data_IF_534323384901
#
_entry.id   IF_534323384901
#
_cell.length_a   1.000
_cell.length_b   1.000
_cell.length_c   1.000
_cell.angle_alpha   90.00
_cell.angle_beta   90.00
_cell.angle_gamma   90.00
#
_symmetry.space_group_name_H-M   'P 1'
#
loop_
_entity.id
_entity.type
_entity.pdbx_description
1 polymer ?
#
# COMPACT_ATOMS: atom_id res chain seq x y z
N UNK A 1 6.71 -11.73 20.79
CA UNK A 1 6.31 -10.32 20.12
C UNK A 1 5.58 -10.24 19.00
N UNK A 2 4.18 -9.54 19.43
CA UNK A 2 3.19 -9.58 19.04
C UNK A 2 3.97 -8.30 17.47
N UNK A 3 2.91 -8.33 16.25
CA UNK A 3 3.14 -7.95 15.09
C UNK A 3 1.66 -7.34 14.63
N UNK A 4 1.36 -6.12 13.71
CA UNK A 4 0.60 -5.66 13.11
C UNK A 4 0.97 -5.40 11.79
N UNK A 5 1.13 -5.82 10.23
CA UNK A 5 1.46 -5.84 9.19
C UNK A 5 0.51 -4.65 8.59
N UNK A 6 0.72 -3.38 7.88
CA UNK A 6 -0.19 -2.32 7.20
C UNK A 6 0.19 -2.47 5.61
N UNK A 7 -0.80 -3.22 4.56
CA UNK A 7 -0.28 -2.82 3.19
C UNK A 7 -0.42 -1.51 3.24
N UNK A 8 -0.38 -0.78 2.59
CA UNK A 8 -0.24 0.87 2.05
C UNK A 8 -1.16 1.13 1.11
N UNK A 9 -1.39 1.43 0.03
CA UNK A 9 -2.15 2.12 -0.63
C UNK A 9 -3.03 1.10 -0.54
N UNK A 10 -4.64 1.52 -0.55
CA UNK A 10 -5.55 0.93 -0.52
C UNK A 10 -6.08 0.11 0.68
N UNK A 11 -4.94 -0.16 1.44
CA UNK A 11 -5.03 -0.79 2.96
C UNK A 11 -5.05 0.66 4.20
N UNK A 12 -3.95 0.96 4.59
CA UNK A 12 -4.02 2.10 5.15
C UNK A 12 -4.73 3.16 4.85
N UNK A 13 -4.85 3.64 3.50
CA UNK A 13 -4.91 4.97 2.93
C UNK A 13 -5.57 4.74 1.53
N UNK A 14 -6.51 5.02 0.80
CA UNK A 14 -6.53 5.22 -0.69
C UNK A 14 -6.72 6.38 -1.27
N UNK A 15 -5.73 6.05 -2.17
CA UNK A 15 -4.90 7.61 -2.98
C UNK A 15 -5.09 6.81 -4.61
N UNK A 16 -5.54 5.62 -4.95
CA UNK A 16 -5.23 5.46 -6.32
C UNK A 16 -6.15 6.65 -7.26
N UNK A 17 -7.21 6.59 -6.58
CA UNK A 17 -7.78 7.56 -7.81
C UNK A 17 -7.10 9.17 -8.06
N UNK A 18 -6.21 9.42 -6.97
CA UNK A 18 -5.77 10.86 -6.99
C UNK A 18 -4.31 10.78 -8.07
N UNK A 19 -3.97 9.40 -7.54
CA UNK A 19 -2.88 8.88 -8.48
C UNK A 19 -3.55 9.07 -9.94
N UNK A 20 -4.18 8.40 -10.60
CA UNK A 20 -4.66 8.08 -11.77
C UNK A 20 -5.08 9.56 -12.11
N UNK A 21 -5.58 10.46 -11.31
CA UNK A 21 -5.72 12.37 -11.72
C UNK A 21 -4.22 12.90 -12.34
N UNK A 22 -3.64 12.13 -11.24
CA UNK A 22 -2.16 12.70 -11.10
C UNK A 22 -0.99 12.18 -12.61
N UNK A 23 -1.41 10.80 -12.81
CA UNK A 23 -0.97 10.42 -14.20
C UNK A 23 -1.74 11.20 -15.34
N UNK A 24 -2.90 11.47 -15.37
CA UNK A 24 -3.48 12.10 -16.41
C UNK A 24 -3.42 13.45 -16.81
N UNK A 25 -2.82 14.44 -15.45
CA UNK A 25 -2.45 15.67 -15.62
C UNK A 25 -0.81 15.49 -16.00
N UNK A 26 -0.07 14.69 -15.95
CA UNK A 26 1.21 14.41 -16.20
C UNK A 26 1.35 14.23 -17.83
N UNK A 27 0.44 13.30 -18.18
CA UNK A 27 -0.03 12.99 -19.61
C UNK A 27 -0.10 14.28 -20.69
N UNK A 28 -1.06 14.79 -19.94
CA UNK A 28 -1.31 16.40 -20.74
C UNK A 28 -0.25 16.93 -20.30
N UNK A 29 0.36 17.42 -19.82
CA UNK A 29 1.35 18.38 -19.35
C UNK A 29 2.13 18.12 -20.34
N UNK A 30 2.91 16.68 -20.42
CA UNK A 30 3.79 16.29 -21.47
C UNK A 30 3.28 16.23 -22.89
N UNK A 31 2.39 16.86 -22.94
CA UNK A 31 1.65 16.74 -24.45
C UNK A 31 1.80 14.95 -25.21
N UNK A 32 1.12 14.21 -24.56
CA UNK A 32 0.16 13.02 -24.40
C UNK A 32 -1.00 13.57 -24.30
N UNK A 33 -1.34 12.46 -25.73
CA UNK A 33 -3.40 12.85 -25.41
C UNK A 33 -3.93 11.38 -25.28
N UNK A 34 -3.28 10.90 -23.74
CA UNK A 34 -3.84 10.12 -23.14
C UNK A 34 -4.56 10.17 -22.19
N UNK A 35 -5.71 8.80 -21.43
CA UNK A 35 -6.27 9.33 -20.82
C UNK A 35 -6.72 7.80 -20.34
N UNK A 36 -6.87 7.49 -19.01
CA UNK A 36 -6.25 6.85 -17.95
C UNK A 36 -7.84 6.55 -17.50
N UNK A 37 -9.02 6.03 -18.12
CA UNK A 37 -10.39 5.98 -17.51
C UNK A 37 -10.10 4.92 -16.03
N UNK A 38 -11.28 5.06 -14.71
CA UNK A 38 -11.49 3.85 -13.80
C UNK A 38 -11.04 2.05 -14.21
N UNK A 39 -11.88 2.17 -15.02
CA UNK A 39 -12.04 0.50 -15.64
C UNK A 39 -10.26 0.30 -16.12
N UNK A 40 -9.57 0.85 -16.88
CA UNK A 40 -8.59 0.95 -17.64
C UNK A 40 -7.38 0.46 -16.15
N UNK A 41 -7.22 1.79 -15.25
CA UNK A 41 -6.52 2.46 -14.19
C UNK A 41 -6.27 0.73 -13.02
N UNK A 42 -8.14 0.35 -13.32
CA UNK A 42 -8.07 -0.21 -12.25
C UNK A 42 -7.57 -2.16 -12.33
N UNK A 43 -7.50 -2.32 -13.69
CA UNK A 43 -6.51 -2.92 -14.14
C UNK A 43 -5.11 -3.59 -14.32
N UNK A 44 -5.04 -2.14 -14.73
CA UNK A 44 -3.12 -1.55 -14.70
C UNK A 44 -2.80 -2.11 -13.49
N UNK A 45 -2.87 -1.71 -12.43
CA UNK A 45 -2.76 -1.07 -10.59
C UNK A 45 -2.70 -2.77 -10.12
N UNK A 46 -2.94 -3.83 -10.79
CA UNK A 46 -3.17 -5.14 -10.37
C UNK A 46 -1.58 -5.58 -10.60
N UNK A 47 -0.38 -4.46 -11.31
CA UNK A 47 0.73 -5.01 -11.18
C UNK A 47 1.47 -3.77 -10.90
N UNK A 48 2.12 -3.92 -10.10
CA UNK A 48 3.00 -3.02 -9.40
C UNK A 48 3.54 -2.05 -10.17
N UNK A 49 4.30 -0.91 -10.09
CA UNK A 49 5.18 -0.22 -10.67
C UNK A 49 4.70 0.78 -11.62
N UNK A 50 4.92 2.41 -11.11
CA UNK A 50 4.22 3.19 -12.27
C UNK A 50 5.57 3.49 -13.49
N UNK A 51 6.67 3.23 -12.98
CA UNK A 51 7.42 3.48 -14.78
C UNK A 51 6.65 2.28 -15.51
N UNK A 52 6.89 1.07 -14.79
CA UNK A 52 6.48 -0.08 -16.08
C UNK A 52 5.07 -0.02 -16.56
N UNK A 53 4.36 0.81 -15.35
CA UNK A 53 3.04 1.08 -16.24
C UNK A 53 2.53 1.59 -17.27
N UNK A 54 3.86 3.16 -17.29
CA UNK A 54 3.81 3.96 -18.38
C UNK A 54 4.43 3.29 -19.54
N UNK A 55 5.39 2.34 -19.17
CA UNK A 55 6.18 1.89 -20.72
C UNK A 55 5.94 0.76 -21.20
N UNK A 56 4.34 -0.18 -20.77
CA UNK A 56 3.66 -0.79 -21.14
C UNK A 56 2.37 -0.17 -21.75
N UNK A 57 1.93 0.71 -21.64
CA UNK A 57 0.58 1.35 -22.26
C UNK A 57 1.37 2.40 -23.13
N UNK A 58 2.50 3.20 -23.56
CA UNK A 58 2.99 3.37 -24.58
C UNK A 58 3.82 2.34 -25.67
N UNK A 59 3.66 0.99 -25.21
CA UNK A 59 4.06 -0.05 -26.11
C UNK A 59 5.17 0.20 -26.31
N UNK A 60 6.61 0.57 -25.48
CA UNK A 60 8.00 0.92 -25.62
C UNK A 60 8.17 1.87 -26.21
N UNK A 61 6.99 2.80 -27.10
CA UNK A 61 7.59 3.94 -28.26
C UNK A 61 7.84 4.95 -27.59
N UNK A 62 7.86 5.17 -26.29
CA UNK A 62 8.75 6.64 -25.08
C UNK A 62 10.05 5.97 -24.86
N UNK A 63 11.33 6.85 -25.01
CA UNK A 63 12.30 6.63 -24.67
C UNK A 63 12.05 6.67 -23.13
N UNK A 64 13.20 5.37 -22.01
CA UNK A 64 13.05 5.66 -20.83
C UNK A 64 13.41 7.06 -20.08
N UNK A 65 14.14 7.94 -20.77
CA UNK A 65 14.07 9.51 -20.43
C UNK A 65 12.99 10.18 -20.17
N UNK A 66 11.74 9.96 -21.31
CA UNK A 66 10.59 10.66 -21.41
C UNK A 66 9.89 9.98 -20.38
N UNK A 67 9.51 8.48 -20.50
CA UNK A 67 8.95 7.57 -19.46
C UNK A 67 9.48 8.37 -17.89
N UNK A 68 10.44 8.56 -17.69
CA UNK A 68 11.04 8.98 -16.39
C UNK A 68 10.36 10.90 -16.13
N UNK A 69 10.61 11.71 -17.27
CA UNK A 69 10.01 12.86 -17.13
C UNK A 69 7.89 12.66 -16.64
N UNK A 70 7.65 11.65 -17.31
CA UNK A 70 6.20 11.73 -17.38
C UNK A 70 6.37 11.06 -15.64
N UNK A 71 7.13 10.33 -15.07
CA UNK A 71 7.04 10.02 -13.99
C UNK A 71 7.00 10.97 -12.72
N UNK A 72 7.83 11.72 -12.67
CA UNK A 72 8.05 12.81 -12.31
C UNK A 72 7.26 14.12 -12.09
N UNK A 73 6.98 14.26 -13.42
CA UNK A 73 5.32 15.07 -13.40
C UNK A 73 4.14 14.21 -12.57
N UNK A 74 4.06 12.97 -12.82
CA UNK A 74 3.10 12.68 -12.03
C UNK A 74 3.01 12.69 -10.17
N UNK A 75 4.40 12.56 -9.95
CA UNK A 75 4.77 12.61 -8.42
C UNK A 75 4.88 13.88 -8.59
N UNK A 76 4.94 15.22 -8.90
CA UNK A 76 4.51 16.13 -8.66
C UNK A 76 3.02 16.71 -8.57
N UNK A 77 2.38 16.18 -9.31
CA UNK A 77 0.83 16.12 -9.38
C UNK A 77 0.26 15.43 -8.06
N UNK A 78 0.64 14.19 -8.00
CA UNK A 78 0.16 13.09 -7.09
C UNK A 78 0.71 14.36 -5.41
N UNK A 79 1.87 14.57 -5.23
CA UNK A 79 2.09 15.77 -3.75
C UNK A 79 0.92 16.84 -4.24
N UNK A 80 0.91 17.37 -4.85
CA UNK A 80 0.03 18.67 -5.32
C UNK A 80 -1.48 18.13 -4.78
N UNK A 81 -2.04 17.23 -5.19
CA UNK A 81 -3.86 16.58 -5.06
C UNK A 81 -3.96 15.93 -3.89
N UNK A 82 -2.65 15.61 -2.88
CA UNK A 82 -2.50 14.44 -2.30
C UNK A 82 -2.97 15.59 -0.86
N UNK A 83 -2.62 17.16 -0.88
CA UNK A 83 -2.77 17.66 0.42
C UNK A 83 -4.30 18.03 0.81
N UNK A 84 -4.43 17.68 1.97
CA UNK A 84 -5.61 17.66 2.85
C UNK A 84 -7.00 16.72 1.78
N UNK A 85 -6.45 16.18 1.01
CA UNK A 85 -7.65 14.84 0.53
C UNK A 85 -7.25 13.73 0.64
N UNK A 86 -6.15 12.99 1.57
CA UNK A 86 -5.90 11.85 2.03
C UNK A 86 -5.90 11.87 3.33
N UNK A 87 -7.05 10.63 3.53
CA UNK A 87 -7.49 10.38 5.27
C UNK A 87 -7.08 9.07 5.30
N UNK A 88 -6.52 8.12 6.70
CA UNK A 88 -6.77 7.10 6.99
C UNK A 88 -8.31 6.36 6.57
N UNK A 89 -7.88 5.34 6.33
CA UNK A 89 -9.41 4.62 5.54
C UNK A 89 -10.07 3.76 7.46
N UNK A 90 -11.40 4.22 7.33
CA UNK A 90 -12.04 3.86 8.78
C UNK A 90 -11.47 2.49 8.87
N UNK A 91 -11.55 2.39 10.73
CA UNK A 91 -10.92 1.41 11.26
C UNK A 91 -9.54 1.07 11.63
N UNK A 92 -8.95 1.77 10.91
CA UNK A 92 -7.38 1.98 10.64
C UNK A 92 -6.59 2.71 11.96
N UNK A 93 -6.59 3.35 12.02
CA UNK A 93 -6.70 4.42 13.49
C UNK A 93 -6.97 3.40 14.70
N UNK A 94 -8.36 2.83 15.07
CA UNK A 94 -8.76 1.93 16.14
C UNK A 94 -7.28 1.06 16.42
N UNK A 95 -6.76 0.58 15.02
CA UNK A 95 -5.97 -0.73 14.96
C UNK A 95 -4.74 -0.02 15.38
N UNK A 96 -4.22 0.95 14.91
CA UNK A 96 -2.78 1.77 15.19
C UNK A 96 -2.74 2.25 16.46
N UNK A 97 -4.14 2.21 17.29
CA UNK A 97 -4.38 2.72 18.79
C UNK A 97 -4.08 1.60 19.71
N UNK A 98 -4.73 0.26 19.29
CA UNK A 98 -4.60 -0.74 19.84
C UNK A 98 -3.24 -1.33 19.93
N UNK A 99 -2.78 -1.23 18.85
CA UNK A 99 -0.95 -1.60 18.87
C UNK A 99 -0.46 -0.87 19.55
N UNK A 100 0.03 0.50 19.89
CA UNK A 100 0.66 1.45 20.79
C UNK A 100 0.39 1.31 22.17
N UNK A 101 -0.95 0.97 22.71
CA UNK A 101 -1.53 0.83 24.03
C UNK A 101 -1.30 -0.59 24.40
N UNK A 102 -1.07 -1.56 23.33
CA UNK A 102 -0.33 -2.99 23.57
C UNK A 102 0.82 -3.32 24.07
N UNK A 103 1.52 -2.55 23.19
CA UNK A 103 3.12 -2.20 22.78
C UNK A 103 2.99 -3.95 21.50
N UNK A 104 2.61 -3.55 20.83
CA UNK A 104 2.30 -4.59 19.47
C UNK A 104 3.43 -3.77 17.82
N UNK A 105 3.90 -4.20 17.80
CA UNK A 105 4.87 -3.87 16.86
C UNK A 105 4.30 -2.89 15.63
N UNK A 106 4.51 -2.08 15.08
CA UNK A 106 3.59 -1.75 13.64
C UNK A 106 4.81 -1.74 12.35
N UNK A 107 4.86 -2.72 11.58
CA UNK A 107 5.34 -2.22 10.21
C UNK A 107 4.20 -1.94 9.24
N UNK A 108 4.63 -1.10 8.46
CA UNK A 108 4.07 -0.33 6.99
C UNK A 108 4.52 -1.23 5.50
N UNK A 109 3.89 -1.92 5.09
CA UNK A 109 4.53 -3.15 4.42
C UNK A 109 4.32 -2.76 2.67
N UNK A 110 5.33 -2.02 1.84
CA UNK A 110 4.99 -1.90 0.64
C UNK A 110 5.68 -2.17 -0.33
N UNK A 111 5.83 -2.35 -1.38
CA UNK A 111 6.49 -2.12 -2.66
C UNK A 111 6.71 -0.98 -3.51
N UNK A 112 6.42 -0.04 -3.44
CA UNK A 112 6.11 1.61 -3.99
C UNK A 112 7.37 2.18 -3.63
N UNK A 113 7.72 3.19 -4.52
CA UNK A 113 8.64 3.81 -4.26
C UNK A 113 8.66 4.87 -3.10
N UNK A 114 10.00 5.36 -2.72
CA UNK A 114 10.19 5.91 -1.27
C UNK A 114 9.37 7.54 -1.58
N UNK A 115 9.29 8.10 -2.50
CA UNK A 115 8.86 9.13 -3.08
C UNK A 115 6.96 9.29 -3.07
N UNK A 116 6.17 8.16 -3.42
CA UNK A 116 5.50 8.11 -3.12
C UNK A 116 4.86 7.87 -1.49
N UNK A 117 5.50 7.05 -0.72
CA UNK A 117 5.18 6.95 0.49
C UNK A 117 5.82 8.07 0.79
N UNK A 118 6.47 8.97 0.91
CA UNK A 118 6.79 10.29 1.68
C UNK A 118 5.75 10.77 1.25
N UNK A 119 5.01 11.45 0.24
CA UNK A 119 4.05 11.82 0.17
C UNK A 119 2.56 11.29 0.77
N UNK A 120 2.44 10.25 0.88
CA UNK A 120 1.63 9.80 2.10
C UNK A 120 1.97 9.68 3.21
N UNK A 121 3.11 9.88 3.38
CA UNK A 121 3.45 10.05 5.26
C UNK A 121 3.33 11.46 5.21
N UNK A 122 3.75 12.63 4.85
CA UNK A 122 2.73 13.97 5.03
C UNK A 122 1.82 14.29 4.69
N UNK A 123 1.00 13.56 4.16
CA UNK A 123 -0.51 13.84 3.67
C UNK A 123 -1.20 13.34 5.24
N UNK A 124 -0.53 12.45 5.36
CA UNK A 124 -1.05 11.56 6.68
C UNK A 124 -0.72 11.78 8.04
N UNK A 125 0.36 12.99 7.91
CA UNK A 125 1.09 13.59 9.08
C UNK A 125 -0.04 13.85 10.64
N UNK A 126 -1.21 14.72 9.78
CA UNK A 126 -1.77 15.31 11.13
C UNK A 126 -3.12 13.95 11.70
N UNK A 127 -2.81 12.84 11.00
CA UNK A 127 -3.39 11.62 12.00
C UNK A 127 -2.77 10.61 12.50
N UNK A 128 -1.34 10.27 11.77
CA UNK A 128 -0.48 9.05 12.25
C UNK A 128 0.83 9.81 12.35
N UNK A 129 1.32 9.23 13.68
CA UNK A 129 2.62 9.70 13.84
C UNK A 129 3.38 8.50 13.51
N UNK A 130 3.85 8.66 12.39
CA UNK A 130 4.84 7.38 11.61
C UNK A 130 6.26 7.23 12.38
N UNK A 131 6.81 7.56 13.52
CA UNK A 131 7.85 7.26 14.13
C UNK A 131 7.07 5.94 15.29
N UNK A 132 5.88 5.76 15.34
CA UNK A 132 5.44 4.85 15.83
C UNK A 132 5.34 3.33 15.22
N UNK A 133 5.97 3.61 13.87
CA UNK A 133 5.70 2.40 13.00
C UNK A 133 7.52 1.31 12.79
N UNK A 134 7.28 0.58 13.94
CA UNK A 134 9.00 -0.40 14.13
C UNK A 134 9.73 -0.38 12.65
N UNK A 135 9.05 -0.68 11.81
CA UNK A 135 9.52 -1.02 10.21
C UNK A 135 8.55 0.13 9.19
N UNK A 136 8.81 0.17 8.17
CA UNK A 136 8.65 1.01 6.95
C UNK A 136 9.21 0.56 5.45
N UNK A 137 8.57 -0.14 4.50
CA UNK A 137 9.28 -0.88 3.68
C UNK A 137 9.28 0.00 2.60
N UNK A 138 10.01 -0.37 1.12
CA UNK A 138 10.01 0.48 -0.03
C UNK A 138 10.27 -0.63 -1.14
N UNK A 139 10.32 -0.40 -1.93
CA UNK A 139 10.25 -0.94 -3.44
C UNK A 139 12.14 -1.74 -3.32
N UNK A 140 12.70 -1.11 -2.75
CA UNK A 140 14.27 -1.55 -2.85
C UNK A 140 14.41 -2.47 -1.49
N UNK A 141 13.69 -2.83 -0.59
CA UNK A 141 13.94 -3.77 0.35
C UNK A 141 13.18 -5.37 0.15
N UNK A 142 13.09 -5.44 -1.18
CA UNK A 142 13.13 -6.80 -1.56
C UNK A 142 13.37 -7.38 -3.20
N UNK A 143 13.65 -8.18 -3.67
CA UNK A 143 14.21 -8.47 -5.04
C UNK A 143 13.45 -8.92 -5.66
N UNK A 144 12.03 -9.29 -5.27
CA UNK A 144 11.08 -9.83 -6.22
C UNK A 144 9.89 -9.13 -5.53
N UNK A 145 8.73 -7.95 -6.29
CA UNK A 145 7.74 -7.59 -5.42
C UNK A 145 6.43 -8.76 -5.62
N UNK A 146 5.48 -8.00 -4.87
CA UNK A 146 4.14 -9.06 -4.49
C UNK A 146 3.93 -9.53 -5.92
N UNK A 147 2.96 -10.51 -6.25
CA UNK A 147 3.13 -11.61 -5.30
C UNK A 147 4.23 -12.50 -4.42
N UNK A 148 5.12 -12.46 -4.99
CA UNK A 148 6.19 -13.21 -3.85
C UNK A 148 6.77 -12.63 -2.53
N UNK A 149 6.55 -13.46 -1.54
CA UNK A 149 6.96 -13.29 -0.16
C UNK A 149 7.96 -13.10 0.64
N UNK A 150 8.63 -11.70 -0.61
CA UNK A 150 10.11 -11.66 -0.27
C UNK A 150 10.09 -10.17 0.87
N UNK A 151 9.09 -8.90 0.49
CA UNK A 151 8.87 -8.56 1.48
C UNK A 151 8.79 -8.43 2.75
N UNK A 152 7.76 -9.33 3.42
CA UNK A 152 7.60 -9.87 4.52
C UNK A 152 8.21 -10.86 5.21
N UNK A 153 8.88 -11.45 3.94
CA UNK A 153 10.39 -12.55 5.01
C UNK A 153 11.13 -11.41 5.37
N UNK A 154 11.44 -10.23 4.75
CA UNK A 154 12.21 -8.45 4.99
C UNK A 154 11.93 -8.26 5.97
N UNK A 155 10.57 -8.38 6.35
CA UNK A 155 10.02 -7.51 7.54
C UNK A 155 9.99 -8.38 8.85
N UNK A 156 9.53 -10.05 8.69
CA UNK A 156 9.51 -10.41 10.14
C UNK A 156 11.03 -10.88 10.51
N UNK A 157 12.13 -10.87 9.15
CA UNK A 157 13.40 -10.99 9.59
C UNK A 157 13.84 -9.86 10.14
N UNK A 158 14.14 -8.18 9.98
CA UNK A 158 14.04 -7.16 10.14
C UNK A 158 13.60 -7.12 11.77
N UNK A 159 12.09 -7.05 11.78
CA UNK A 159 11.36 -6.86 13.50
C UNK A 159 11.91 -8.06 14.29
N UNK A 160 12.83 -9.14 13.76
CA UNK A 160 12.98 -10.20 14.95
C UNK A 160 11.88 -11.00 15.18
N UNK A 161 10.45 -11.22 14.67
CA UNK A 161 9.06 -10.86 15.04
C UNK A 161 8.91 -13.10 14.42
N UNK A 162 7.96 -13.69 15.69
CA UNK A 162 7.17 -14.45 14.67
C UNK A 162 6.27 -15.25 13.77
N UNK A 163 6.05 -14.99 12.72
CA UNK A 163 4.94 -15.48 12.06
C UNK A 163 3.91 -16.01 12.66
N UNK A 164 3.74 -16.79 13.37
CA UNK A 164 2.43 -16.96 14.48
C UNK A 164 1.84 -15.88 15.22
N UNK A 165 3.12 -15.18 15.32
CA UNK A 165 2.41 -14.07 16.25
C UNK A 165 2.17 -12.68 15.47
N UNK A 166 2.92 -12.49 14.20
CA UNK A 166 2.22 -11.65 13.04
C UNK A 166 0.79 -11.40 12.33
N UNK A 167 0.28 -10.45 12.41
CA UNK A 167 -0.94 -10.51 11.45
C UNK A 167 -0.67 -9.55 10.19
N UNK A 168 -1.54 -9.31 9.17
CA UNK A 168 -1.32 -8.55 7.98
C UNK A 168 -2.73 -8.08 7.55
N UNK A 169 -2.76 -7.21 7.20
CA UNK A 169 -3.90 -6.18 6.86
C UNK A 169 -3.15 -5.88 4.98
N UNK A 170 -4.00 -6.64 4.56
CA UNK A 170 -3.72 -6.29 2.85
C UNK A 170 -5.37 -5.80 2.00
N UNK A 171 -4.90 -5.18 1.06
CA UNK A 171 -6.64 -4.77 0.07
C UNK A 171 -6.73 -5.31 -1.13
N UNK A 172 -5.83 -5.88 -1.83
CA UNK A 172 -5.45 -6.72 -3.30
C UNK A 172 -5.64 -8.39 -2.88
N UNK A 173 -5.98 -8.99 -4.08
CA UNK A 173 -5.31 -10.99 -4.05
C UNK A 173 -4.01 -10.60 -4.08
N UNK A 174 -3.64 -10.27 -4.62
CA UNK A 174 -2.03 -9.73 -4.91
C UNK A 174 -1.14 -9.94 -3.74
N UNK A 175 -1.30 -8.94 -2.95
CA UNK A 175 -0.54 -8.76 -1.93
C UNK A 175 -1.12 -9.68 -0.74
N UNK A 176 -2.31 -9.67 -0.70
CA UNK A 176 -2.99 -11.17 0.50
C UNK A 176 -2.29 -12.47 0.16
N UNK A 177 -1.91 -12.50 -1.30
CA UNK A 177 -1.46 -14.00 -1.49
C UNK A 177 0.45 -13.95 -1.24
N UNK A 178 0.82 -12.72 -1.58
CA UNK A 178 2.26 -12.53 -0.99
C UNK A 178 2.65 -12.72 0.62
N UNK A 179 1.30 -12.18 1.70
CA UNK A 179 1.63 -12.48 2.70
C UNK A 179 0.85 -13.71 3.09
N UNK A 180 0.31 -14.41 2.52
CA UNK A 180 -0.04 -15.74 2.50
C UNK A 180 1.57 -16.53 2.71
N UNK A 181 1.52 -16.36 1.18
CA UNK A 181 3.22 -17.25 1.04
C UNK A 181 3.93 -17.13 2.05
N UNK A 182 4.17 -16.31 2.66
CA UNK A 182 5.33 -15.92 3.89
C UNK A 182 4.80 -16.60 5.19
N UNK A 183 3.49 -17.67 5.00
CA UNK A 183 3.44 -17.92 6.23
C UNK A 183 2.52 -17.18 7.21
N UNK A 184 1.86 -15.78 7.28
CA UNK A 184 1.22 -14.82 8.07
C UNK A 184 -0.34 -14.59 7.74
N UNK A 185 -0.88 -14.81 9.18
CA UNK A 185 -2.40 -14.77 9.14
C UNK A 185 -2.50 -13.02 8.31
N UNK A 186 -3.89 -13.35 7.88
CA UNK A 186 -3.71 -12.14 6.79
C UNK A 186 -5.39 -11.91 6.35
N UNK A 187 -5.14 -10.59 7.16
CA UNK A 187 -6.98 -10.52 6.78
C UNK A 187 -7.04 -9.28 5.21
N UNK A 188 -8.33 -9.67 4.77
CA UNK A 188 -8.35 -8.86 3.12
C UNK A 188 -9.02 -7.86 2.92
N UNK A 189 -8.65 -6.44 3.62
CA UNK A 189 -9.94 -5.47 3.50
C UNK A 189 -9.36 -4.70 1.93
N UNK A 190 -10.45 -4.70 1.02
CA UNK A 190 -10.35 -4.13 -0.40
C UNK A 190 -10.50 -3.25 -0.62
N UNK A 191 -9.73 -2.11 -0.88
CA UNK A 191 -9.76 -0.77 -0.86
C UNK A 191 -10.92 -0.53 -2.68
N UNK A 192 -10.92 0.95 -2.64
CA UNK A 192 -12.39 0.78 -3.85
C UNK A 192 -11.62 0.22 -4.89
N UNK A 193 -10.39 0.20 -5.40
CA UNK A 193 -9.75 -0.11 -6.90
C UNK A 193 -9.33 -1.90 -6.91
N UNK A 194 -10.01 -2.18 -5.71
CA UNK A 194 -9.76 -3.88 -5.91
C UNK A 194 -10.61 -4.63 -6.99
N UNK A 195 -10.20 -5.71 -7.46
CA UNK A 195 -10.95 -6.46 -8.67
C UNK A 195 -12.05 -7.60 -7.86
N UNK A 196 -11.87 -8.09 -6.73
CA UNK A 196 -12.37 -8.64 -6.49
C UNK A 196 -13.12 -8.38 -4.83
N UNK A 197 -14.12 -7.90 -4.36
CA UNK A 197 -15.42 -7.62 -3.40
C UNK A 197 -15.51 -8.83 -2.70
N UNK A 198 -15.63 -10.08 -3.38
CA UNK A 198 -16.05 -10.88 -2.66
C UNK A 198 -15.22 -11.66 -1.24
N UNK A 199 -15.92 -11.56 -0.24
CA UNK A 199 -15.49 -12.18 1.00
C UNK A 199 -14.84 -10.87 1.93
N UNK A 200 -15.74 -9.27 1.56
CA UNK A 200 -14.72 -8.35 2.50
C UNK A 200 -15.10 -8.50 3.79
N UNK A 201 -13.95 -8.41 4.57
CA UNK A 201 -13.72 -7.91 5.91
C UNK A 201 -14.23 -5.99 6.12
N UNK A 202 -15.60 -5.83 6.26
CA UNK A 202 -16.22 -4.51 6.22
C UNK A 202 -14.86 -3.67 7.77
N UNK A 203 -14.73 -2.21 7.44
CA UNK A 203 -13.99 -1.51 8.20
C UNK A 203 -14.44 -1.84 10.05
N UNK A 204 -15.47 -1.82 10.29
CA UNK A 204 -15.38 -2.58 11.50
C UNK A 204 -15.54 -4.28 12.11
N UNK A 205 -15.18 -4.74 11.26
CA UNK A 205 -14.16 -5.91 11.31
C UNK A 205 -12.71 -6.00 11.51
N UNK A 206 -12.50 -5.19 11.26
CA UNK A 206 -10.50 -5.76 10.96
C UNK A 206 -10.18 -5.21 12.31
N UNK A 207 -10.56 -4.33 13.25
CA UNK A 207 -10.38 -4.15 14.40
C UNK A 207 -10.46 -5.15 15.15
N UNK A 208 -11.99 -5.40 15.34
CA UNK A 208 -12.37 -7.28 15.71
C UNK A 208 -11.16 -8.40 15.02
N UNK A 209 -10.95 -8.69 14.07
CA UNK A 209 -10.42 -9.30 13.66
C UNK A 209 -9.16 -9.69 14.23
N UNK A 210 -8.18 -8.74 14.06
CA UNK A 210 -7.07 -8.19 15.12
C UNK A 210 -6.91 -8.22 16.05
N UNK A 211 -7.97 -7.53 17.18
CA UNK A 211 -8.36 -8.26 18.63
C UNK A 211 -8.02 -9.33 19.30
N UNK A 212 -9.07 -10.12 18.17
CA UNK A 212 -9.40 -11.24 18.17
C UNK A 212 -8.32 -12.53 17.81
N UNK A 213 -7.58 -12.12 17.18
CA UNK A 213 -6.14 -12.68 16.69
C UNK A 213 -5.21 -13.17 17.70
N UNK A 214 -5.13 -11.72 18.20
CA UNK A 214 -4.18 -11.75 19.48
C UNK A 214 -4.51 -12.24 21.41
N UNK A 215 -6.22 -12.01 21.61
CA UNK A 215 -6.52 -12.52 22.28
C UNK A 215 -6.59 -13.92 22.48
N UNK A 216 -7.02 -14.59 20.86
CA UNK A 216 -6.27 -16.43 21.27
C UNK A 216 -5.33 -16.87 20.97
N UNK A 217 -4.21 -16.06 20.99
CA UNK A 217 -2.93 -16.50 20.68
C UNK A 217 -1.80 -15.47 22.22
N UNK A 218 -2.89 -15.36 22.90
CA UNK A 218 -1.79 -15.10 24.68
C UNK A 218 -2.41 -16.22 25.25
N UNK A 219 -1.34 -17.37 24.83
CA UNK A 219 -1.97 -18.59 25.60
C UNK A 219 -0.44 -18.70 25.73
#
# INVERSE_FOLDING_TARGET
>A
MQTIFFGSIGTLVETSEIQRKAFNTAFKEFGLNWYWNIGNYINMIQKPGGIQRIKEYSKSKLKDNEVKKIYDLKIKYFREYSVNAVKPREGDLEVINYANINNIKLGFITTTSKETIDIIKDSLSRYIDFNNFDLITYEKDCSKKKPNPDIYNFAINNLNVAKNNSITIEDTPVSYASSKKANIKTILFPGEYSVNKNNISSSYKIFEEVKNFFEINQI
#
